data_IF_795252027247
#
_entry.id   IF_795252027247
#
_cell.length_a   1.000
_cell.length_b   1.000
_cell.length_c   1.000
_cell.angle_alpha   90.00
_cell.angle_beta   90.00
_cell.angle_gamma   90.00
#
_symmetry.space_group_name_H-M   'P 1'
#
loop_
_entity.id
_entity.type
_entity.pdbx_description
1 polymer ?
#
# COMPACT_ATOMS: atom_id res chain seq x y z
N UNK A 1 11.76 17.13 9.55
CA UNK A 1 12.23 16.58 10.24
C UNK A 1 13.82 16.64 9.76
N UNK A 2 14.58 17.14 11.23
CA UNK A 2 16.08 16.70 11.02
C UNK A 2 16.34 15.01 10.85
N UNK A 3 17.94 14.87 10.02
CA UNK A 3 18.09 13.47 10.23
C UNK A 3 18.36 12.98 11.39
N UNK A 4 17.93 11.87 11.62
CA UNK A 4 18.07 10.91 12.64
C UNK A 4 18.29 9.43 12.33
N UNK A 5 19.34 9.19 12.90
CA UNK A 5 19.91 7.60 12.97
C UNK A 5 18.28 6.58 13.35
N UNK A 6 18.07 5.88 12.20
CA UNK A 6 16.91 5.15 12.42
C UNK A 6 16.91 3.67 13.32
N UNK A 7 18.06 3.77 13.90
CA UNK A 7 18.43 2.65 15.22
C UNK A 7 17.34 2.56 16.31
N UNK A 8 16.91 3.70 17.08
CA UNK A 8 15.66 4.42 18.29
C UNK A 8 15.45 5.37 18.07
N UNK A 9 13.96 5.79 18.57
CA UNK A 9 13.61 7.22 18.18
C UNK A 9 14.24 8.26 19.50
N UNK A 10 14.69 7.88 19.77
CA UNK A 10 15.55 8.22 21.08
C UNK A 10 16.81 9.20 20.71
N UNK A 11 17.37 8.08 19.44
CA UNK A 11 18.77 8.78 18.83
C UNK A 11 18.76 10.03 18.21
N UNK A 12 19.48 10.99 18.24
CA UNK A 12 19.55 12.52 17.90
C UNK A 12 20.54 12.47 17.25
N UNK A 13 21.42 11.91 17.15
CA UNK A 13 22.76 11.78 15.84
C UNK A 13 22.34 11.34 14.69
N UNK A 14 22.97 12.10 13.70
CA UNK A 14 22.92 11.91 12.26
C UNK A 14 23.37 11.07 11.65
N UNK A 15 22.67 10.44 10.94
CA UNK A 15 23.02 9.06 10.28
C UNK A 15 24.56 9.35 9.34
N UNK A 16 25.50 7.98 9.04
CA UNK A 16 26.54 8.39 8.14
C UNK A 16 25.88 8.14 6.70
N UNK A 17 26.72 8.73 5.97
CA UNK A 17 26.55 9.26 4.63
C UNK A 17 26.39 7.84 4.09
N UNK A 18 25.07 7.09 3.36
CA UNK A 18 25.06 5.75 2.69
C UNK A 18 24.28 4.71 3.34
N UNK A 19 24.26 4.64 5.04
CA UNK A 19 23.27 4.50 5.93
C UNK A 19 22.53 5.38 6.93
N UNK A 20 21.72 4.24 7.30
CA UNK A 20 20.54 4.53 8.52
C UNK A 20 20.85 4.98 9.47
N UNK A 21 21.77 4.76 9.72
CA UNK A 21 22.29 4.49 11.27
C UNK A 21 23.74 5.45 11.67
N UNK A 22 23.63 5.90 13.07
CA UNK A 22 24.86 7.38 13.09
C UNK A 22 26.25 5.76 13.68
N UNK A 23 27.17 6.75 13.72
CA UNK A 23 28.77 6.10 14.14
C UNK A 23 28.69 5.74 15.59
N UNK A 24 27.97 5.84 16.44
CA UNK A 24 27.50 4.73 17.62
C UNK A 24 26.49 3.57 17.01
N UNK A 25 25.40 3.68 16.36
CA UNK A 25 24.72 2.66 16.52
C UNK A 25 25.14 1.97 15.02
N UNK A 26 26.02 2.30 14.42
CA UNK A 26 26.23 1.28 12.73
C UNK A 26 26.40 0.12 13.90
N UNK A 27 27.12 -0.42 14.95
CA UNK A 27 27.67 -1.44 15.34
C UNK A 27 26.75 -2.20 16.18
N UNK A 28 25.65 -1.65 16.13
CA UNK A 28 24.63 -2.19 17.53
C UNK A 28 23.64 -2.69 17.12
N UNK A 29 23.40 -1.83 16.05
CA UNK A 29 21.63 -2.17 15.53
C UNK A 29 21.50 -3.32 14.81
N UNK A 30 20.34 -4.19 15.33
CA UNK A 30 19.85 -5.22 13.85
C UNK A 30 20.47 -4.86 12.95
N UNK A 31 21.12 -4.91 11.83
CA UNK A 31 21.22 -4.80 10.42
C UNK A 31 20.30 -5.43 9.92
N UNK A 32 19.13 -6.64 10.14
CA UNK A 32 18.08 -7.05 9.43
C UNK A 32 17.22 -7.06 10.43
N UNK A 33 15.51 -6.21 10.31
CA UNK A 33 14.74 -6.69 10.41
C UNK A 33 14.10 -8.65 10.35
N UNK A 34 13.21 -8.56 11.68
CA UNK A 34 12.63 -10.16 11.25
C UNK A 34 11.98 -10.50 10.14
N UNK A 35 12.48 -11.21 9.23
CA UNK A 35 11.84 -11.61 7.71
C UNK A 35 11.10 -12.93 8.01
N UNK A 36 9.93 -12.65 7.13
CA UNK A 36 9.33 -13.79 7.75
C UNK A 36 9.78 -14.96 6.08
N UNK A 37 10.52 -14.61 5.62
CA UNK A 37 10.95 -15.39 4.44
C UNK A 37 10.48 -15.45 2.94
N UNK A 38 9.05 -14.83 2.82
CA UNK A 38 8.05 -14.25 2.28
C UNK A 38 8.17 -13.12 1.62
N UNK A 39 9.14 -11.87 1.59
CA UNK A 39 9.48 -10.66 1.50
C UNK A 39 9.76 -10.51 -0.03
N UNK A 40 9.34 -9.85 -0.76
CA UNK A 40 9.79 -9.50 -2.23
C UNK A 40 10.94 -9.18 -2.28
N UNK A 41 11.92 -9.52 -3.31
CA UNK A 41 13.20 -9.07 -3.58
C UNK A 41 13.11 -7.23 -4.15
N UNK A 42 14.04 -6.65 -3.67
CA UNK A 42 14.48 -4.97 -4.29
C UNK A 42 14.71 -5.39 -5.82
N UNK A 43 13.75 -4.98 -6.38
CA UNK A 43 13.54 -5.42 -7.97
C UNK A 43 13.22 -3.91 -8.56
N UNK A 44 13.93 -3.15 -8.46
CA UNK A 44 13.32 -1.73 -9.25
C UNK A 44 13.14 -1.94 -10.60
N UNK A 45 13.56 -2.70 -11.42
CA UNK A 45 13.35 -2.48 -12.73
C UNK A 45 12.22 -3.19 -12.94
N UNK A 46 11.24 -4.14 -12.05
CA UNK A 46 10.59 -4.60 -12.20
C UNK A 46 9.17 -3.47 -12.63
N UNK A 47 9.01 -2.26 -11.91
CA UNK A 47 8.43 -1.52 -12.03
C UNK A 47 8.84 -0.20 -13.10
N UNK A 48 10.10 0.14 -13.22
CA UNK A 48 10.84 1.05 -13.56
C UNK A 48 10.78 0.73 -15.77
N UNK A 49 11.40 0.30 -15.36
CA UNK A 49 11.54 -0.71 -16.88
C UNK A 49 10.97 -0.34 -17.93
N UNK A 50 9.33 -0.26 -17.42
CA UNK A 50 8.34 0.30 -18.66
C UNK A 50 7.49 1.31 -18.28
N UNK A 51 7.05 2.10 -19.08
CA UNK A 51 6.60 3.63 -18.55
C UNK A 51 5.23 3.01 -17.56
N UNK A 52 4.17 2.28 -18.85
CA UNK A 52 3.00 2.36 -18.82
C UNK A 52 3.05 1.58 -16.95
N UNK A 53 4.08 0.07 -16.72
CA UNK A 53 4.02 -0.06 -15.21
C UNK A 53 4.05 0.81 -14.60
N UNK A 54 5.48 2.04 -14.17
CA UNK A 54 5.36 2.85 -13.71
C UNK A 54 4.43 4.01 -13.68
N UNK A 55 3.71 4.38 -14.82
CA UNK A 55 2.62 5.22 -14.36
C UNK A 55 1.51 4.66 -13.66
N UNK A 56 0.91 3.20 -13.97
CA UNK A 56 0.07 3.18 -13.39
C UNK A 56 -0.23 1.97 -11.88
N UNK A 57 0.76 2.11 -11.38
CA UNK A 57 1.24 1.54 -10.20
C UNK A 57 2.06 2.65 -9.23
N UNK A 58 0.66 2.79 -8.34
CA UNK A 58 1.51 3.57 -6.85
C UNK A 58 2.33 2.72 -5.68
N UNK A 59 2.48 3.56 -4.60
CA UNK A 59 2.63 3.29 -3.41
C UNK A 59 2.24 2.18 -2.56
N UNK A 60 0.47 1.50 -2.85
CA UNK A 60 -0.35 0.46 -2.83
C UNK A 60 0.05 -0.42 -3.55
N UNK A 61 0.00 -0.30 -4.73
CA UNK A 61 0.28 -1.51 -5.63
C UNK A 61 1.34 -2.44 -5.57
N UNK A 62 2.57 -1.14 -5.21
CA UNK A 62 4.05 -1.50 -4.97
C UNK A 62 4.05 -2.67 -3.87
N UNK A 63 3.19 -2.31 -2.63
CA UNK A 63 3.79 -2.56 -1.33
C UNK A 63 2.88 -4.32 -1.51
N UNK A 64 2.25 -4.23 -2.56
CA UNK A 64 1.38 -5.80 -2.59
C UNK A 64 2.39 -6.51 -3.70
N UNK A 65 3.03 -6.06 -4.15
CA UNK A 65 4.25 -6.91 -5.30
C UNK A 65 3.50 -6.63 -6.70
N UNK A 66 2.02 -5.63 -6.70
CA UNK A 66 1.49 -5.76 -7.82
C UNK A 66 2.14 -5.50 -8.79
N UNK A 67 2.64 -5.65 -10.06
CA UNK A 67 3.50 -4.99 -10.89
C UNK A 67 2.71 -5.42 -12.40
N UNK A 68 1.25 -5.20 -12.80
CA UNK A 68 0.93 -5.92 -13.66
C UNK A 68 0.24 -4.39 -14.43
N UNK A 69 0.81 -4.79 -15.80
CA UNK A 69 -0.19 -3.86 -16.56
C UNK A 69 -1.55 -3.90 -16.92
N UNK A 70 -2.41 -2.41 -16.83
CA UNK A 70 -3.78 -2.37 -16.99
C UNK A 70 -3.95 -2.92 -17.85
N UNK A 71 -5.27 -3.98 -18.20
CA UNK A 71 -5.64 -4.15 -19.21
C UNK A 71 -6.85 -3.17 -19.67
N UNK A 72 -6.59 -2.08 -20.77
CA UNK A 72 -6.88 -1.11 -21.15
C UNK A 72 -6.16 -0.65 -21.98
N UNK A 73 -7.18 -0.05 -22.92
CA UNK A 73 -7.01 0.95 -24.26
C UNK A 73 -5.96 2.11 -24.00
N UNK A 74 -6.02 2.28 -22.66
CA UNK A 74 -5.03 4.08 -22.45
C UNK A 74 -4.14 3.24 -21.91
N UNK A 75 -3.71 2.23 -21.73
CA UNK A 75 -2.20 1.40 -20.87
C UNK A 75 -1.32 0.87 -22.42
N UNK A 76 -0.22 0.95 -22.22
CA UNK A 76 0.95 0.24 -22.94
C UNK A 76 2.12 0.29 -22.35
N UNK A 77 2.86 -0.48 -22.99
CA UNK A 77 4.76 -0.82 -21.91
C UNK A 77 5.21 1.05 -21.72
N UNK A 78 4.41 1.65 -22.98
CA UNK A 78 5.14 3.19 -22.70
C UNK A 78 4.45 4.26 -22.08
N UNK A 79 3.26 3.61 -21.76
CA UNK A 79 2.45 5.03 -20.59
C UNK A 79 1.28 3.88 -20.63
N UNK A 80 0.52 4.85 -19.65
CA UNK A 80 -0.72 4.56 -18.92
C UNK A 80 -0.97 5.49 -18.00
N UNK A 81 -2.97 6.11 -18.91
CA UNK A 81 -2.82 7.22 -17.86
C UNK A 81 -5.08 7.20 -17.49
N UNK A 82 -4.34 5.71 -16.59
CA UNK A 82 -5.88 5.50 -15.80
C UNK A 82 -5.49 5.40 -14.38
N UNK A 83 -6.27 5.85 -13.54
CA UNK A 83 -6.18 6.04 -12.26
C UNK A 83 -5.47 5.37 -11.05
N UNK A 84 -4.79 5.31 -10.59
CA UNK A 84 -4.30 4.43 -9.43
C UNK A 84 -5.27 4.03 -8.75
N UNK A 85 -4.84 2.75 -8.54
CA UNK A 85 -5.40 1.73 -7.74
C UNK A 85 -5.32 2.42 -6.25
N UNK A 86 -6.82 2.25 -5.24
CA UNK A 86 -6.20 2.89 -3.82
C UNK A 86 -7.24 1.87 -3.15
N UNK A 87 -7.02 1.94 -2.04
CA UNK A 87 -7.31 0.92 -0.82
C UNK A 87 -9.07 1.35 -0.09
N UNK A 88 -9.95 0.21 -0.60
CA UNK A 88 -11.46 0.41 0.05
C UNK A 88 -12.15 0.24 -1.62
N UNK A 89 -11.49 0.31 -2.41
CA UNK A 89 -12.06 0.41 -3.82
C UNK A 89 -12.59 -0.87 -4.20
N UNK A 90 -11.73 -1.71 -4.19
CA UNK A 90 -11.90 -3.67 -4.74
C UNK A 90 -13.38 -4.28 -2.96
N UNK A 91 -13.40 -3.38 -2.44
CA UNK A 91 -14.59 -3.61 -1.10
C UNK A 91 -15.61 -2.74 -1.52
N UNK A 92 -15.42 -1.70 -2.04
CA UNK A 92 -16.79 -0.93 -2.23
C UNK A 92 -16.70 0.53 -1.74
N UNK A 93 -15.74 0.97 -0.86
CA UNK A 93 -16.07 2.12 -0.03
C UNK A 93 -15.75 3.50 -1.21
N UNK A 94 -16.12 4.40 -0.83
CA UNK A 94 -16.18 5.78 -1.66
C UNK A 94 -14.87 5.83 -1.82
N UNK A 95 -15.12 7.17 -2.89
CA UNK A 95 -13.64 8.10 -3.05
C UNK A 95 -13.50 8.71 -1.84
N UNK A 96 -12.01 8.90 -1.65
CA UNK A 96 -11.72 9.61 -0.75
C UNK A 96 -12.68 11.32 -0.77
N UNK A 97 -13.07 11.73 0.41
CA UNK A 97 -13.16 13.15 0.25
C UNK A 97 -12.86 14.29 1.03
N UNK A 98 -12.51 15.57 0.87
CA UNK A 98 -12.09 16.41 1.95
C UNK A 98 -12.72 16.84 2.81
N UNK A 99 -13.96 15.86 3.10
CA UNK A 99 -14.56 16.22 4.80
C UNK A 99 -13.86 14.57 5.55
N UNK A 100 -13.45 13.67 4.94
CA UNK A 100 -13.18 12.23 5.02
C UNK A 100 -11.85 11.93 5.41
N UNK A 101 -10.78 12.86 5.17
CA UNK A 101 -9.63 13.38 4.94
C UNK A 101 -8.87 11.53 4.81
N UNK A 102 -7.55 11.25 4.99
CA UNK A 102 -6.57 10.11 4.75
C UNK A 102 -6.16 9.31 6.06
N UNK A 103 -6.91 9.26 6.83
CA UNK A 103 -6.96 8.60 8.16
C UNK A 103 -6.57 7.65 8.34
N UNK A 104 -5.50 7.64 9.07
CA UNK A 104 -5.14 6.05 9.79
C UNK A 104 -6.25 4.95 9.83
N UNK A 105 -7.38 4.88 10.92
CA UNK A 105 -8.37 3.71 11.40
C UNK A 105 -9.11 3.99 9.69
N UNK A 106 -9.45 5.14 8.82
CA UNK A 106 -10.09 4.99 7.47
C UNK A 106 -9.36 3.65 6.48
N UNK A 107 -8.05 3.99 6.48
CA UNK A 107 -7.17 3.43 5.12
C UNK A 107 -6.93 2.02 5.99
N UNK A 108 -6.39 1.84 7.52
CA UNK A 108 -7.04 -0.18 7.77
C UNK A 108 -8.11 -0.59 7.34
N UNK A 109 -9.25 0.50 7.95
CA UNK A 109 -10.13 0.05 7.78
C UNK A 109 -10.87 -0.88 6.10
N UNK A 110 -10.37 0.07 5.01
CA UNK A 110 -10.27 0.14 3.82
C UNK A 110 -9.54 -1.11 2.89
N UNK A 111 -8.50 -1.58 3.80
CA UNK A 111 -7.14 -2.44 3.68
C UNK A 111 -8.12 -3.69 3.98
N UNK A 112 -7.97 -3.99 5.00
CA UNK A 112 -8.91 -4.97 5.49
C UNK A 112 -10.31 -5.83 4.92
N UNK A 113 -11.01 -4.71 4.26
CA UNK A 113 -12.11 -5.14 3.68
C UNK A 113 -11.09 -5.51 1.98
N UNK A 114 -10.10 -4.82 1.65
CA UNK A 114 -9.93 -5.52 0.24
C UNK A 114 -9.50 -6.80 0.37
N UNK A 115 -8.44 -6.79 1.41
CA UNK A 115 -7.63 -7.70 1.21
C UNK A 115 -8.05 -8.61 2.60
N UNK A 116 -8.62 -10.13 2.49
CA UNK A 116 -9.20 -10.89 3.82
C UNK A 116 -7.71 -11.47 4.29
N UNK A 117 -7.59 -11.24 5.33
CA UNK A 117 -6.57 -11.83 6.12
C UNK A 117 -5.24 -11.18 6.70
N UNK A 118 -4.84 -9.85 6.30
CA UNK A 118 -4.19 -8.84 6.62
C UNK A 118 -4.22 -9.04 7.78
N UNK A 119 -3.11 -8.84 8.54
CA UNK A 119 -2.84 -8.86 10.30
C UNK A 119 -2.23 -7.22 10.99
N UNK A 120 -2.34 -6.80 11.92
CA UNK A 120 -1.98 -5.66 12.44
C UNK A 120 -0.60 -6.46 13.02
N UNK A 121 1.17 -5.62 13.17
CA UNK A 121 2.17 -6.34 13.06
C UNK A 121 2.82 -4.83 13.90
N UNK A 122 4.34 -5.43 14.03
CA UNK A 122 5.05 -4.30 14.78
C UNK A 122 6.40 -4.52 13.79
N UNK A 123 7.32 -2.91 14.08
CA UNK A 123 8.29 -3.31 13.42
C UNK A 123 9.20 -4.88 13.82
N UNK A 124 9.36 -5.31 14.99
CA UNK A 124 10.09 -6.71 15.69
C UNK A 124 9.22 -7.87 15.41
N UNK A 125 8.02 -7.69 15.32
CA UNK A 125 7.14 -9.21 14.75
C UNK A 125 7.27 -9.50 13.92
N UNK A 126 7.75 -10.86 13.55
CA UNK A 126 7.86 -11.26 12.33
C UNK A 126 6.80 -12.08 11.84
N UNK A 127 6.22 -11.75 10.43
CA UNK A 127 5.17 -12.17 9.46
C UNK A 127 5.15 -13.42 9.59
N UNK A 128 3.55 -14.27 9.46
CA UNK A 128 3.73 -15.61 9.33
C UNK A 128 4.23 -16.11 8.09
N UNK A 129 4.06 -17.67 8.28
CA UNK A 129 4.71 -18.16 6.77
C UNK A 129 3.82 -17.47 5.84
N UNK A 130 3.72 -17.18 4.36
CA UNK A 130 3.33 -16.93 3.23
C UNK A 130 2.40 -15.25 3.81
N UNK A 131 3.08 -14.49 4.33
CA UNK A 131 2.80 -13.54 4.61
C UNK A 131 4.59 -12.21 3.98
N UNK A 132 4.48 -11.13 3.53
CA UNK A 132 5.53 -9.91 3.47
C UNK A 132 4.71 -8.62 4.75
N UNK A 133 5.82 -8.04 5.38
CA UNK A 133 5.61 -7.10 5.58
C UNK A 133 5.26 -5.29 4.96
N UNK A 134 4.12 -4.93 5.36
CA UNK A 134 4.16 -3.30 4.54
C UNK A 134 3.70 -2.52 6.26
N UNK A 135 4.29 -0.91 5.48
CA UNK A 135 3.87 -0.13 6.81
C UNK A 135 3.06 0.92 5.86
N UNK A 136 2.41 1.93 6.53
CA UNK A 136 1.42 2.83 6.30
C UNK A 136 1.51 4.04 7.33
N UNK A 137 1.68 4.87 6.28
CA UNK A 137 2.01 6.14 6.91
C UNK A 137 0.69 7.35 6.00
N UNK A 138 0.24 8.23 7.06
CA UNK A 138 -0.51 9.56 6.20
C UNK A 138 0.30 10.57 6.54
N UNK A 139 0.13 11.63 5.70
CA UNK A 139 -0.34 13.09 5.76
C UNK A 139 -1.99 13.24 5.84
N UNK A 140 -2.59 13.64 6.41
CA UNK A 140 -4.01 13.30 6.71
C UNK A 140 -4.80 14.37 5.89
N UNK A 141 -4.30 15.50 5.45
CA UNK A 141 -4.89 16.51 4.74
C UNK A 141 -4.76 16.56 3.13
N UNK A 142 -3.03 15.44 2.67
CA UNK A 142 -2.67 15.52 1.49
C UNK A 142 -3.00 14.14 1.02
N UNK A 143 -2.41 13.23 1.64
CA UNK A 143 -2.03 11.80 1.40
C UNK A 143 -1.49 10.44 2.16
N UNK A 144 -1.41 9.31 1.94
CA UNK A 144 -1.43 8.37 2.13
C UNK A 144 -0.17 7.82 1.54
N UNK A 145 0.85 6.92 2.09
CA UNK A 145 1.95 6.14 1.82
C UNK A 145 2.30 4.68 2.17
N UNK A 146 2.36 3.73 1.31
CA UNK A 146 3.14 2.92 1.96
C UNK A 146 4.36 2.81 1.51
N UNK A 147 4.95 1.79 2.55
CA UNK A 147 6.44 0.41 2.70
C UNK A 147 6.41 -0.16 2.27
N UNK A 148 7.15 -1.18 1.81
CA UNK A 148 7.59 -2.73 1.59
C UNK A 148 8.83 -2.91 2.29
N UNK A 149 8.69 -4.06 3.38
CA UNK A 149 9.83 -4.78 3.61
C UNK A 149 10.17 -5.93 2.34
N UNK A 150 11.67 -5.73 1.81
CA UNK A 150 11.86 -6.47 0.97
C UNK A 150 12.87 -7.73 1.79
N UNK A 151 13.55 -8.12 1.05
CA UNK A 151 14.25 -9.37 1.19
C UNK A 151 15.51 -9.69 1.95
N UNK A 152 16.02 -8.10 2.25
CA UNK A 152 17.52 -7.99 2.51
C UNK A 152 17.18 -7.63 3.78
N UNK A 153 15.89 -7.21 4.54
CA UNK A 153 15.31 -6.77 5.47
C UNK A 153 14.93 -5.42 5.66
N UNK A 154 15.81 -4.57 4.75
CA UNK A 154 15.61 -2.79 3.94
C UNK A 154 14.17 -2.91 3.62
N UNK A 155 13.82 -1.35 3.30
CA UNK A 155 12.45 -1.35 3.35
C UNK A 155 12.73 -0.25 1.91
N UNK A 156 11.34 -0.51 1.05
CA UNK A 156 11.55 0.50 -0.15
C UNK A 156 10.00 1.06 -0.05
N UNK A 157 9.58 1.51 -1.46
CA UNK A 157 8.72 2.82 -1.79
C UNK A 157 8.52 2.96 -3.03
N UNK A 158 7.39 2.91 -3.38
CA UNK A 158 7.01 3.95 -5.01
C UNK A 158 6.13 5.22 -4.67
N UNK A 159 7.09 6.10 -4.97
CA UNK A 159 5.89 7.32 -4.90
C UNK A 159 5.15 7.78 -6.22
N UNK A 160 3.74 7.67 -6.15
CA UNK A 160 2.72 7.50 -7.11
C UNK A 160 3.24 6.91 -8.33
N UNK A 161 3.62 7.95 -9.68
CA UNK A 161 4.58 7.23 -10.68
C UNK A 161 5.65 7.60 -10.63
N UNK A 162 6.60 8.00 -9.86
CA UNK A 162 7.80 8.03 -10.00
C UNK A 162 8.64 7.01 -9.76
N UNK A 163 9.70 6.41 -9.72
CA UNK A 163 10.76 5.47 -9.67
C UNK A 163 10.63 4.87 -8.57
N UNK A 164 10.62 3.41 -8.54
CA UNK A 164 10.88 2.84 -6.90
C UNK A 164 12.14 3.15 -6.15
N UNK A 165 12.15 3.16 -5.38
CA UNK A 165 13.57 3.87 -4.25
C UNK A 165 13.32 3.02 -2.93
N UNK A 166 14.32 3.65 -2.26
CA UNK A 166 14.65 2.55 -1.34
C UNK A 166 15.42 3.64 0.13
N UNK A 167 14.82 5.13 -0.24
CA UNK A 167 15.84 5.80 0.53
C UNK A 167 14.73 6.98 1.02
N UNK A 168 14.96 7.21 1.99
CA UNK A 168 13.88 8.32 2.67
C UNK A 168 14.21 9.58 2.09
N UNK A 169 13.40 10.81 2.75
CA UNK A 169 13.21 11.64 2.31
C UNK A 169 14.59 12.65 2.30
N UNK A 170 15.26 12.22 3.13
CA UNK A 170 16.39 12.41 3.42
C UNK A 170 17.72 12.10 2.21
N UNK A 171 17.59 11.19 1.73
CA UNK A 171 18.50 10.05 0.74
C UNK A 171 19.58 9.10 1.51
N UNK A 172 18.50 8.92 2.50
CA UNK A 172 19.04 7.72 3.09
C UNK A 172 18.31 6.42 3.24
N UNK A 173 19.02 5.13 3.16
CA UNK A 173 18.38 3.90 2.90
C UNK A 173 17.36 3.68 4.43
N UNK A 174 16.49 3.09 4.45
CA UNK A 174 14.89 2.82 4.80
C UNK A 174 15.25 1.71 5.76
N UNK A 175 15.88 1.80 6.85
CA UNK A 175 15.91 0.50 7.73
C UNK A 175 14.59 0.07 8.71
N UNK A 176 13.60 1.46 9.38
CA UNK A 176 12.69 1.25 9.74
C UNK A 176 11.70 2.85 9.21
N UNK A 177 10.73 2.34 8.50
CA UNK A 177 9.53 3.54 7.78
C UNK A 177 8.93 4.63 9.31
N UNK A 178 8.92 3.99 10.76
CA UNK A 178 8.31 4.78 11.56
C UNK A 178 9.58 6.15 11.75
N UNK A 179 10.87 5.42 12.12
CA UNK A 179 12.07 6.46 12.51
C UNK A 179 12.81 6.94 11.25
N UNK A 180 12.19 6.46 9.80
CA UNK A 180 13.03 7.29 8.48
C UNK A 180 12.46 8.67 8.37
N UNK A 181 12.84 9.69 7.78
CA UNK A 181 12.11 10.79 7.03
C UNK A 181 11.74 10.63 6.21
N UNK A 182 9.84 11.22 6.41
CA UNK A 182 9.29 11.04 5.24
C UNK A 182 8.43 12.59 5.26
N UNK A 183 9.25 13.68 5.12
CA UNK A 183 9.22 15.03 4.66
C UNK A 183 9.81 14.73 3.29
N UNK A 184 8.66 14.82 1.75
CA UNK A 184 9.76 14.85 0.48
C UNK A 184 9.54 16.54 0.40
N UNK A 185 10.82 17.27 0.44
CA UNK A 185 10.57 18.76 0.07
C UNK A 185 10.34 19.05 -1.01
N UNK A 186 10.50 18.21 -2.54
CA UNK A 186 10.29 18.68 -3.86
C UNK A 186 8.60 18.05 -4.26
N UNK A 187 8.00 17.51 -3.26
CA UNK A 187 6.92 17.20 -3.40
C UNK A 187 5.35 18.16 -2.61
N UNK A 188 6.61 18.46 -1.60
CA UNK A 188 5.92 19.34 -0.22
C UNK A 188 5.04 18.23 1.08
N UNK A 189 4.86 17.26 0.21
CA UNK A 189 4.28 15.85 1.23
C UNK A 189 5.13 15.59 2.64
N UNK A 190 4.34 15.50 3.13
CA UNK A 190 5.11 15.21 5.05
C UNK A 190 3.75 14.45 5.73
N UNK A 191 4.20 12.73 5.71
CA UNK A 191 3.59 11.73 6.27
C UNK A 191 4.19 11.64 6.98
N UNK A 192 3.46 12.61 8.37
CA UNK A 192 4.18 13.03 9.55
C UNK A 192 3.49 11.75 10.52
N UNK A 193 2.31 11.53 10.19
CA UNK A 193 1.76 10.17 10.78
C UNK A 193 2.01 8.41 10.33
N UNK A 194 2.17 8.05 11.49
CA UNK A 194 2.92 6.58 11.51
C UNK A 194 1.31 5.87 11.70
N UNK A 195 0.59 4.91 10.70
CA UNK A 195 -0.37 4.23 11.26
C UNK A 195 -0.23 2.95 11.82
N UNK A 196 0.78 2.16 11.24
CA UNK A 196 1.14 0.35 11.89
C UNK A 196 2.21 0.26 10.74
N UNK A 197 2.85 -1.03 11.19
CA UNK A 197 2.72 -1.99 10.43
C UNK A 197 1.79 -3.14 10.17
N UNK A 198 2.01 -3.85 8.94
CA UNK A 198 0.76 -5.10 8.44
C UNK A 198 1.39 -5.86 8.20
N UNK A 199 1.47 -7.03 8.47
CA UNK A 199 1.12 -8.23 7.66
C UNK A 199 0.15 -8.57 6.64
N UNK A 200 0.69 -8.51 5.34
CA UNK A 200 0.12 -9.08 4.19
C UNK A 200 -0.06 -10.46 3.81
N UNK A 201 -0.87 -11.04 3.54
CA UNK A 201 -0.54 -12.57 2.61
C UNK A 201 -0.10 -12.41 1.58
N UNK A 202 0.70 -13.49 1.21
CA UNK A 202 1.51 -13.65 -0.79
C UNK A 202 0.21 -14.21 -1.44
N UNK A 203 -0.22 -13.58 -2.26
CA UNK A 203 -1.11 -14.04 -3.45
C UNK A 203 -0.59 -14.12 -5.01
N UNK A 204 -0.74 -15.19 -5.37
CA UNK A 204 -0.56 -14.69 -7.09
C UNK A 204 -0.78 -13.87 -7.54
N UNK A 205 -2.44 -13.78 -7.26
CA UNK A 205 -3.31 -12.22 -7.98
C UNK A 205 -3.66 -11.87 -6.93
N UNK A 206 -3.73 -10.53 -6.75
CA UNK A 206 -4.26 -9.61 -6.03
C UNK A 206 -5.43 -9.08 -7.56
N UNK A 207 -6.43 -8.33 -6.92
CA UNK A 207 -7.39 -7.79 -8.01
C UNK A 207 -7.94 -6.59 -7.21
N UNK A 208 -7.07 -5.87 -7.42
CA UNK A 208 -7.37 -4.59 -7.37
C UNK A 208 -8.28 -3.92 -8.28
N UNK A 209 -9.19 -3.08 -7.69
CA UNK A 209 -10.28 -2.16 -8.81
C UNK A 209 -9.65 -0.78 -8.80
N UNK A 210 -9.37 0.17 -9.30
CA UNK A 210 -8.88 1.50 -10.15
C UNK A 210 -10.40 2.14 -9.91
N UNK A 211 -9.91 3.44 -9.44
CA UNK A 211 -10.64 4.85 -9.38
C UNK A 211 -11.57 5.08 -10.65
N UNK A 212 -12.40 5.33 -10.63
CA UNK A 212 -13.32 5.63 -11.44
C UNK A 212 -14.78 5.47 -11.70
N UNK A 213 -15.27 6.12 -12.04
CA UNK A 213 -17.13 6.28 -12.08
C UNK A 213 -17.44 4.67 -12.42
N UNK A 214 -17.52 4.59 -10.68
CA UNK A 214 -18.79 3.09 -11.29
C UNK A 214 -19.86 2.83 -11.64
N UNK A 215 -20.17 2.44 -12.76
CA UNK A 215 -21.70 2.39 -13.28
C UNK A 215 -21.94 1.57 -12.41
N UNK A 216 -23.27 2.20 -10.86
CA UNK A 216 -24.22 1.59 -10.39
C UNK A 216 -25.29 0.34 -11.22
N UNK A 217 -24.57 -0.79 -11.46
CA UNK A 217 -25.50 -2.36 -12.33
C UNK A 217 -26.49 -2.20 -10.81
N UNK A 218 -27.53 -1.42 -11.20
CA UNK A 218 -28.92 -1.07 -10.22
C UNK A 218 -29.32 -2.78 -10.27
N UNK A 219 -29.36 -3.55 -9.59
CA UNK A 219 -29.81 -5.32 -9.99
C UNK A 219 -31.52 -5.01 -9.61
N UNK A 220 -31.72 -4.78 -10.76
CA UNK A 220 -33.10 -4.45 -10.54
C UNK A 220 -33.87 -6.49 -10.62
N UNK A 221 -33.79 -7.04 -9.43
CA UNK A 221 -34.68 -7.71 -9.42
C UNK A 221 -35.92 -7.86 -9.57
N UNK A 222 -36.23 -7.73 -10.58
CA UNK A 222 -37.45 -7.84 -11.47
C UNK A 222 -38.21 -9.31 -10.15
N UNK A 223 -38.88 -9.32 -9.80
CA UNK A 223 -40.02 -10.07 -8.47
C UNK A 223 -41.12 -10.38 -9.43
N UNK A 224 -41.10 -11.11 -10.06
CA UNK A 224 -42.52 -12.20 -10.67
C UNK A 224 -42.56 -13.27 -10.35
N UNK A 225 -43.46 -13.46 -10.22
CA UNK A 225 -45.09 -14.21 -10.18
C UNK A 225 -45.34 -14.61 -9.12
N UNK A 226 -46.12 -14.25 -8.69
CA UNK A 226 -47.66 -14.96 -7.53
C UNK A 226 -48.11 -15.43 -8.76
N UNK A 227 -48.63 -16.84 -8.64
CA UNK A 227 -49.56 -17.33 -9.97
C UNK A 227 -50.57 -18.09 -8.89
N UNK A 228 -51.53 -17.21 -8.86
CA UNK A 228 -52.79 -17.71 -8.62
C UNK A 228 -53.17 -18.57 -9.29
N UNK A 229 -53.57 -19.77 -8.84
CA UNK A 229 -54.35 -20.95 -9.30
C UNK A 229 -55.59 -21.10 -8.05
N UNK A 230 -56.53 -20.47 -9.61
CA UNK A 230 -58.28 -21.21 -9.41
C UNK A 230 -58.55 -21.78 -9.07
N UNK A 231 -58.77 -22.96 -8.16
CA UNK A 231 -59.61 -24.26 -8.07
C UNK A 231 -60.93 -23.59 -8.55
N UNK A 232 -61.29 -24.53 -9.46
CA UNK A 232 -62.68 -24.73 -9.70
C UNK A 232 -63.17 -25.71 -9.11
N UNK A 233 -64.27 -25.58 -8.96
CA UNK A 233 -65.38 -26.51 -8.12
C UNK A 233 -66.53 -26.78 -8.63
N UNK A 234 -66.53 -27.78 -9.35
CA UNK A 234 -67.77 -28.33 -10.06
C UNK A 234 -68.68 -28.54 -8.81
N UNK A 235 -69.67 -28.31 -8.80
CA UNK A 235 -71.09 -28.87 -8.06
C UNK A 235 -71.45 -29.77 -9.08
N UNK A 236 -72.18 -31.05 -8.60
CA UNK A 236 -73.09 -31.70 -8.84
C UNK A 236 -74.15 -32.61 -7.37
#
# INVERSE_FOLDING_TARGET
>A
MPDKCQCTASCKNPPLKNSPFCKVHIKFCPRVAKLSGYEPHFNPDKYNKHSGIKESQNCFAYAFDYSKLPESRQCSKDSCSIPFTQPGRASGYPEWSAVNGKRCPDLISRLFGDVRGIKMSTFKKKCPKKYSKIALVVDEDEDYHFYRQDSNGYWSHKPGSSNVTHIDGTGHPIYDPKLASRQYLNSGLNYNEFCSYLCIPKKKNYRFKRGGKTRNKTRNKTRNKTRNKTRNVKKA
#
